data_IF_059728011960
#
_entry.id   IF_059728011960
#
_cell.length_a   1.000
_cell.length_b   1.000
_cell.length_c   1.000
_cell.angle_alpha   90.00
_cell.angle_beta   90.00
_cell.angle_gamma   90.00
#
_symmetry.space_group_name_H-M   'P 1'
#
loop_
_entity.id
_entity.type
_entity.pdbx_description
1 polymer ?
#
# COMPACT_ATOMS: atom_id res chain seq x y z
N UNK A 1 26.72 0.29 -12.91
CA UNK A 1 25.28 -0.12 -12.61
C UNK A 1 24.66 0.98 -11.16
N UNK A 2 24.24 1.77 -11.56
CA UNK A 2 23.26 2.11 -10.41
C UNK A 2 21.99 1.61 -9.41
N UNK A 3 22.62 1.01 -8.10
CA UNK A 3 21.13 0.57 -7.59
C UNK A 3 20.40 1.40 -7.58
N UNK A 4 19.40 0.94 -8.24
CA UNK A 4 17.52 0.92 -7.79
C UNK A 4 17.36 1.42 -6.52
N UNK A 5 16.96 2.45 -5.93
CA UNK A 5 16.28 2.97 -4.60
C UNK A 5 15.36 1.87 -4.44
N UNK A 6 14.78 1.19 -3.30
CA UNK A 6 13.87 0.26 -3.47
C UNK A 6 12.58 1.70 -3.41
N UNK A 7 11.50 1.22 -4.27
CA UNK A 7 10.48 2.73 -4.31
C UNK A 7 9.78 2.12 -3.20
N UNK A 8 9.24 2.89 -2.42
CA UNK A 8 7.89 2.64 -1.91
C UNK A 8 6.79 3.21 -2.56
N UNK A 9 5.56 2.16 -2.18
CA UNK A 9 4.49 3.44 -2.72
C UNK A 9 3.28 2.79 -1.55
N UNK A 10 2.40 3.69 -1.32
CA UNK A 10 1.28 3.57 -0.47
C UNK A 10 -0.06 2.77 -1.14
N UNK A 11 -0.60 1.93 -0.86
CA UNK A 11 -1.83 1.01 -1.00
C UNK A 11 -2.58 1.13 0.14
N UNK A 12 -3.71 1.12 -0.20
CA UNK A 12 -5.26 1.13 0.46
C UNK A 12 -5.01 -0.48 0.58
N UNK A 13 -5.78 -1.34 1.60
CA UNK A 13 -5.87 -2.25 2.08
C UNK A 13 -7.21 -2.91 2.89
N UNK A 14 -7.90 -3.39 2.18
CA UNK A 14 -9.18 -3.98 3.31
C UNK A 14 -8.87 -4.18 4.39
N UNK A 15 -8.75 -4.01 5.68
CA UNK A 15 -8.38 -4.74 6.84
C UNK A 15 -9.33 -5.96 7.08
N UNK A 16 -10.71 -6.10 6.31
CA UNK A 16 -11.87 -7.31 6.49
C UNK A 16 -11.30 -8.52 5.40
N UNK A 17 -11.13 -8.08 4.08
CA UNK A 17 -11.09 -9.37 2.89
C UNK A 17 -9.31 -9.11 2.41
N UNK A 18 -8.53 -8.39 3.37
CA UNK A 18 -7.51 -8.61 2.58
C UNK A 18 -7.12 -8.25 1.21
N UNK A 19 -8.29 -7.33 0.83
CA UNK A 19 -7.60 -6.94 -0.80
C UNK A 19 -7.22 -5.39 -0.97
N UNK A 20 -6.63 -5.06 -2.01
CA UNK A 20 -6.26 -3.69 -1.75
C UNK A 20 -7.37 -2.92 -2.73
N UNK A 21 -6.94 -2.03 -2.13
CA UNK A 21 -7.94 -0.69 -2.76
C UNK A 21 -6.99 0.52 -3.32
N UNK A 22 -7.92 1.17 -3.51
CA UNK A 22 -7.11 2.83 -3.39
C UNK A 22 -6.80 3.39 -2.18
N UNK A 23 -5.54 4.52 -2.04
CA UNK A 23 -5.17 4.95 -0.82
C UNK A 23 -6.33 5.95 -0.66
N UNK A 24 -7.11 6.40 -1.32
CA UNK A 24 -8.39 7.62 -1.19
C UNK A 24 -9.44 6.50 -0.75
N UNK A 25 -9.87 5.73 -1.03
CA UNK A 25 -10.89 4.73 -0.38
C UNK A 25 -10.57 4.32 1.49
N UNK A 26 -9.23 3.71 1.17
CA UNK A 26 -8.85 3.84 2.41
C UNK A 26 -8.49 4.92 3.41
N UNK A 27 -8.37 6.05 3.09
CA UNK A 27 -8.45 7.34 3.84
C UNK A 27 -10.12 7.81 4.31
N UNK A 28 -10.87 7.35 3.21
CA UNK A 28 -12.29 7.63 3.33
C UNK A 28 -12.88 6.76 4.12
N UNK A 29 -12.99 5.56 4.30
CA UNK A 29 -13.07 4.35 5.12
C UNK A 29 -12.12 3.61 6.02
N UNK A 30 -11.53 4.55 7.18
CA UNK A 30 -10.12 4.42 7.84
C UNK A 30 -10.63 3.06 8.64
N UNK A 31 -12.19 2.75 9.02
CA UNK A 31 -12.46 1.88 10.39
C UNK A 31 -12.32 0.22 9.35
N UNK A 32 -12.53 0.16 8.14
CA UNK A 32 -12.32 -1.03 7.71
C UNK A 32 -11.19 -0.89 6.64
N UNK A 33 -10.28 0.10 6.14
CA UNK A 33 -9.10 -0.47 5.52
C UNK A 33 -8.18 0.79 5.96
N UNK A 34 -6.83 -0.12 6.05
CA UNK A 34 -5.61 0.43 5.97
C UNK A 34 -4.76 1.05 5.02
N UNK A 35 -3.94 1.98 4.90
CA UNK A 35 -2.97 2.20 3.79
C UNK A 35 -1.78 1.51 4.75
N UNK A 36 -1.28 0.74 3.58
CA UNK A 36 0.01 0.06 3.88
C UNK A 36 1.32 0.91 2.59
N UNK A 37 2.24 0.47 3.20
CA UNK A 37 3.52 1.04 2.66
C UNK A 37 4.00 -0.11 2.08
N UNK A 38 3.76 -0.37 0.61
CA UNK A 38 4.51 -1.40 0.19
C UNK A 38 6.01 -0.99 -0.34
N UNK A 39 6.91 -1.98 0.15
CA UNK A 39 8.51 -2.06 -0.47
C UNK A 39 8.48 -2.50 -1.22
N UNK A 40 8.97 -2.08 -2.33
CA UNK A 40 9.24 -2.62 -3.98
C UNK A 40 10.76 -3.02 -3.40
N UNK A 41 10.81 -4.06 -2.89
CA UNK A 41 12.37 -5.07 -3.45
C UNK A 41 11.83 -5.61 -4.40
N UNK A 42 12.78 -5.19 -5.42
CA UNK A 42 13.65 -5.34 -6.16
C UNK A 42 14.70 -6.31 -5.66
N UNK A 43 14.14 -7.82 -6.08
CA UNK A 43 15.34 -8.74 -5.56
C UNK A 43 15.71 -8.92 -6.87
#
# INVERSE_FOLDING_TARGET
MARKKPATRKIGRNAETGRFTTVEEARNNPRTHIVQTLRNRCR
#
